data_IF_607917167360
#
_entry.id   IF_607917167360
#
_cell.length_a   1.000
_cell.length_b   1.000
_cell.length_c   1.000
_cell.angle_alpha   90.00
_cell.angle_beta   90.00
_cell.angle_gamma   90.00
#
_symmetry.space_group_name_H-M   'P 1'
#
loop_
_entity.id
_entity.type
_entity.pdbx_description
1 polymer ?
#
# COMPACT_ATOMS: atom_id res chain seq x y z
N UNK A 1 -3.16 6.28 3.18
CA UNK A 1 -2.10 5.60 2.40
C UNK A 1 -1.83 7.29 1.30
N UNK A 2 -0.84 7.52 1.26
CA UNK A 2 -0.20 8.80 0.70
C UNK A 2 -0.08 8.66 -0.56
N UNK A 3 0.34 7.28 -1.21
CA UNK A 3 0.63 7.31 -2.44
C UNK A 3 -0.06 7.35 -3.84
N UNK A 4 -1.38 7.18 -3.27
CA UNK A 4 -2.39 6.46 -4.02
C UNK A 4 -2.89 7.75 -5.26
N UNK A 5 -2.54 8.93 -4.91
CA UNK A 5 -2.88 9.72 -5.96
C UNK A 5 -1.68 9.65 -7.24
N UNK A 6 -0.36 9.75 -6.60
CA UNK A 6 0.44 9.15 -7.79
C UNK A 6 0.80 8.47 -8.54
N UNK A 7 -0.14 7.03 -8.04
CA UNK A 7 -0.17 5.75 -8.86
C UNK A 7 -1.55 6.38 -9.98
N UNK A 8 -2.64 7.20 -9.60
CA UNK A 8 -3.73 6.91 -10.66
C UNK A 8 -3.22 8.33 -11.38
N UNK A 9 -2.28 9.49 -10.93
CA UNK A 9 -1.99 9.79 -12.02
C UNK A 9 -0.87 9.39 -13.21
N UNK A 10 0.15 8.38 -12.19
CA UNK A 10 0.94 7.91 -13.43
C UNK A 10 0.15 6.46 -14.13
N UNK A 11 -1.15 6.39 -13.97
CA UNK A 11 -1.81 5.50 -14.34
C UNK A 11 -2.90 5.92 -15.32
N UNK A 12 -3.09 6.85 -15.44
CA UNK A 12 -4.23 7.55 -15.88
C UNK A 12 -3.37 8.40 -17.25
N UNK A 13 -2.10 8.93 -17.62
CA UNK A 13 -1.16 8.95 -17.82
C UNK A 13 -0.94 7.79 -19.07
N UNK A 14 -0.75 6.65 -18.41
CA UNK A 14 -0.38 5.61 -19.69
C UNK A 14 -1.71 5.22 -20.44
N UNK A 15 -2.83 5.49 -19.40
CA UNK A 15 -3.76 5.01 -19.87
C UNK A 15 -4.27 5.80 -21.86
N UNK A 16 -3.90 7.08 -21.23
CA UNK A 16 -3.70 8.36 -22.81
C UNK A 16 -3.08 8.32 -23.92
N UNK A 17 -1.90 6.77 -23.57
CA UNK A 17 -1.43 6.65 -24.89
C UNK A 17 -1.51 5.11 -25.36
N UNK A 18 -2.08 4.02 -24.32
CA UNK A 18 -2.24 2.73 -24.83
C UNK A 18 -4.19 2.95 -25.46
N UNK A 19 -5.04 4.09 -24.96
CA UNK A 19 -5.65 4.28 -25.34
C UNK A 19 -6.09 5.86 -25.57
N UNK A 20 -6.01 6.01 -26.69
CA UNK A 20 -6.10 7.37 -27.14
C UNK A 20 -7.35 8.48 -27.37
N UNK A 21 -8.21 7.59 -27.56
CA UNK A 21 -9.79 8.03 -27.62
C UNK A 21 -9.96 8.55 -25.94
N UNK A 22 -9.07 8.22 -24.82
CA UNK A 22 -9.52 8.88 -23.68
C UNK A 22 -8.37 10.40 -23.60
N UNK A 23 -7.47 10.75 -24.20
CA UNK A 23 -6.87 11.53 -24.07
C UNK A 23 -7.34 13.09 -23.73
N UNK A 24 -8.68 13.42 -24.80
CA UNK A 24 -9.40 14.81 -23.99
C UNK A 24 -10.05 14.23 -23.07
N UNK A 25 -10.21 13.70 -22.51
CA UNK A 25 -10.88 13.75 -20.94
C UNK A 25 -9.99 13.65 -19.69
N UNK A 26 -8.38 12.91 -20.18
CA UNK A 26 -7.86 12.24 -18.80
C UNK A 26 -6.76 13.75 -18.71
N UNK A 27 -6.28 14.23 -19.68
CA UNK A 27 -5.08 14.82 -19.83
C UNK A 27 -5.61 16.34 -19.40
N UNK A 28 -6.43 16.98 -19.42
CA UNK A 28 -7.00 18.37 -18.41
C UNK A 28 -7.42 18.04 -17.07
N UNK A 29 -7.59 17.05 -16.58
CA UNK A 29 -8.20 16.69 -15.09
C UNK A 29 -6.63 16.45 -14.47
N UNK A 30 -5.81 16.03 -15.30
CA UNK A 30 -4.33 15.77 -14.93
C UNK A 30 -3.68 16.64 -14.62
N UNK A 31 -4.01 17.88 -15.48
CA UNK A 31 -2.95 18.85 -15.44
C UNK A 31 -3.30 19.68 -14.53
N UNK A 32 -5.10 19.87 -14.56
CA UNK A 32 -5.36 20.81 -13.76
C UNK A 32 -5.28 20.13 -11.41
N UNK A 33 -5.28 19.06 -11.71
CA UNK A 33 -4.67 18.05 -10.29
C UNK A 33 -3.19 18.42 -10.25
N UNK A 34 -1.90 18.75 -11.26
CA UNK A 34 -0.97 18.75 -11.55
C UNK A 34 -0.57 20.24 -10.92
N UNK A 35 -1.47 21.24 -11.35
CA UNK A 35 -1.06 22.46 -11.12
C UNK A 35 -1.22 22.91 -9.98
N UNK A 36 -2.55 22.19 -9.36
CA UNK A 36 -2.31 22.07 -7.48
C UNK A 36 -1.64 21.73 -6.94
N UNK A 37 -1.63 20.38 -7.17
CA UNK A 37 -0.12 19.78 -6.82
C UNK A 37 1.43 20.75 -6.32
N UNK A 38 1.47 21.35 -7.34
CA UNK A 38 2.72 22.31 -7.83
C UNK A 38 2.47 23.63 -7.17
N UNK A 39 1.38 24.14 -7.04
CA UNK A 39 1.03 25.14 -6.63
C UNK A 39 1.48 24.95 -4.40
N UNK A 40 1.63 24.01 -4.15
CA UNK A 40 1.57 23.85 -2.79
C UNK A 40 2.59 23.29 -2.28
N UNK A 41 3.96 23.07 -3.48
CA UNK A 41 5.31 22.64 -3.41
C UNK A 41 6.09 24.61 -3.24
N UNK A 42 5.98 24.69 -1.57
CA UNK A 42 6.79 26.07 -1.78
C UNK A 42 7.15 26.07 -0.13
N UNK A 43 7.22 24.61 0.55
CA UNK A 43 7.71 24.39 1.91
C UNK A 43 9.04 24.29 2.06
N UNK A 44 9.45 23.60 3.39
CA UNK A 44 10.72 23.66 3.67
C UNK A 44 11.86 24.51 3.62
N UNK A 45 12.97 23.93 4.28
CA UNK A 45 14.38 25.24 4.04
C UNK A 45 14.59 25.59 2.31
N UNK A 46 14.17 24.47 1.52
CA UNK A 46 14.57 24.58 0.59
C UNK A 46 13.66 25.44 -0.74
N UNK A 47 12.31 26.07 0.18
CA UNK A 47 11.27 27.07 -0.71
C UNK A 47 10.59 26.08 -1.62
N UNK A 48 10.50 24.80 -1.98
CA UNK A 48 10.26 23.78 -3.16
C UNK A 48 9.65 22.28 -2.21
N UNK A 49 9.71 21.97 -1.01
CA UNK A 49 8.94 20.93 -0.76
C UNK A 49 7.22 21.05 -0.64
N UNK A 50 7.05 19.55 -0.83
CA UNK A 50 6.13 19.69 -1.41
C UNK A 50 5.08 18.24 0.08
N UNK A 51 4.14 19.32 0.29
CA UNK A 51 3.00 18.39 1.57
C UNK A 51 1.76 17.18 0.66
N UNK A 52 1.04 16.85 0.68
CA UNK A 52 -0.05 15.95 0.78
C UNK A 52 -1.62 17.06 0.19
N UNK A 53 -1.72 17.84 0.32
CA UNK A 53 -3.14 18.50 0.40
C UNK A 53 -2.80 19.54 -0.78
N UNK A 54 -3.32 19.20 -2.18
CA UNK A 54 -3.24 19.51 -3.52
C UNK A 54 -4.29 20.50 -3.34
N UNK A 55 -5.54 20.22 -2.97
CA UNK A 55 -6.76 20.88 -3.20
C UNK A 55 -6.37 22.17 -2.01
N UNK A 56 -6.21 21.95 -1.47
CA UNK A 56 -5.91 23.55 -0.35
C UNK A 56 -4.91 24.48 -1.16
N UNK A 57 -4.49 24.14 -1.92
CA UNK A 57 -3.21 24.93 -2.45
C UNK A 57 -2.15 25.86 -1.88
N UNK A 58 -2.30 25.17 -0.54
CA UNK A 58 -1.18 25.51 0.68
C UNK A 58 -0.21 24.55 0.82
N UNK A 59 0.90 25.08 0.88
CA UNK A 59 1.90 23.94 1.92
C UNK A 59 1.47 23.55 3.20
N UNK A 60 1.09 22.24 3.57
CA UNK A 60 1.20 22.18 5.08
C UNK A 60 2.49 20.77 5.50
N UNK A 61 3.19 21.11 6.55
CA UNK A 61 4.53 20.57 7.06
C UNK A 61 3.78 19.40 7.66
N UNK A 62 4.95 18.37 6.74
CA UNK A 62 4.58 16.76 7.14
C UNK A 62 5.07 16.81 8.41
N UNK A 63 5.88 17.47 9.14
CA UNK A 63 5.60 17.20 10.66
C UNK A 63 4.88 17.85 11.78
N UNK A 64 3.71 18.90 10.76
CA UNK A 64 2.66 18.90 11.75
C UNK A 64 1.20 17.69 11.26
N UNK A 65 1.41 17.44 10.03
CA UNK A 65 0.26 16.39 10.21
C UNK A 65 0.52 14.71 9.64
N UNK A 66 1.94 14.97 9.55
CA UNK A 66 2.51 13.28 9.26
C UNK A 66 2.40 12.71 7.92
N UNK A 67 1.92 13.80 7.02
CA UNK A 67 1.65 13.70 5.86
C UNK A 67 2.87 14.49 4.98
N UNK A 68 3.58 13.37 3.96
CA UNK A 68 4.26 13.88 2.63
C UNK A 68 3.62 13.57 1.56
N UNK A 69 4.01 14.02 0.12
CA UNK A 69 3.14 13.70 -0.74
C UNK A 69 3.57 14.56 -2.06
N UNK A 70 4.77 15.10 -2.73
CA UNK A 70 5.20 15.18 -4.15
C UNK A 70 4.60 13.74 -4.73
N UNK A 71 3.67 13.58 -5.63
CA UNK A 71 3.38 12.53 -6.73
C UNK A 71 4.89 12.17 -7.66
N UNK A 72 4.92 11.11 -7.08
CA UNK A 72 6.44 10.16 -7.87
C UNK A 72 6.13 10.61 -9.52
N UNK A 73 7.26 11.60 -9.85
CA UNK A 73 7.19 11.73 -11.29
C UNK A 73 6.12 11.26 -12.18
N UNK A 74 5.12 12.70 -12.40
CA UNK A 74 3.93 12.57 -13.10
C UNK A 74 4.37 12.35 -14.28
N UNK A 75 5.72 12.53 -14.80
CA UNK A 75 5.88 11.92 -16.65
C UNK A 75 5.60 10.65 -16.59
N UNK A 76 5.38 9.68 -17.56
CA UNK A 76 6.05 8.47 -18.24
C UNK A 76 5.18 8.64 -19.83
N UNK A 77 6.73 7.76 -20.14
CA UNK A 77 6.79 7.22 -21.03
C UNK A 77 6.18 6.33 -22.16
N UNK A 78 5.64 6.03 -23.28
CA UNK A 78 4.96 4.90 -23.52
C UNK A 78 5.02 3.69 -23.38
N UNK A 79 4.15 2.74 -22.72
CA UNK A 79 4.73 1.54 -22.39
C UNK A 79 5.59 0.70 -23.95
N UNK A 80 6.75 0.22 -23.56
CA UNK A 80 7.40 -0.41 -24.55
C UNK A 80 6.78 -2.05 -24.67
N UNK A 81 7.02 -2.30 -25.69
CA UNK A 81 6.92 -4.24 -26.12
C UNK A 81 8.23 -4.65 -26.29
N UNK A 82 7.76 -6.35 -26.18
CA UNK A 82 8.94 -7.29 -26.54
C UNK A 82 10.00 -6.59 -28.45
N UNK A 83 8.94 -6.09 -29.19
CA UNK A 83 9.22 -5.84 -30.33
C UNK A 83 9.58 -4.31 -30.90
N UNK A 84 9.28 -3.17 -29.63
CA UNK A 84 9.78 -1.55 -29.64
C UNK A 84 10.31 -1.43 -28.59
N UNK A 85 11.52 -1.98 -28.11
CA UNK A 85 12.54 -1.62 -27.23
C UNK A 85 12.29 -2.28 -25.64
N UNK A 86 11.64 -2.85 -25.51
CA UNK A 86 12.05 -4.02 -23.92
C UNK A 86 13.38 -4.24 -23.57
N UNK A 87 13.72 -4.41 -23.37
CA UNK A 87 15.30 -5.15 -23.10
C UNK A 87 15.32 -6.14 -21.86
N UNK A 88 13.92 -6.32 -20.85
CA UNK A 88 13.74 -7.23 -19.98
C UNK A 88 13.37 -8.50 -20.76
N UNK A 89 14.14 -9.32 -20.40
CA UNK A 89 13.95 -10.92 -21.15
C UNK A 89 12.98 -12.12 -20.43
N UNK A 90 11.57 -12.49 -20.84
CA UNK A 90 11.02 -13.39 -20.20
C UNK A 90 11.74 -14.80 -19.88
N UNK A 91 10.75 -15.53 -18.52
CA UNK A 91 11.49 -16.60 -17.95
C UNK A 91 9.93 -17.71 -18.67
N UNK A 92 10.20 -18.63 -19.24
CA UNK A 92 8.95 -19.72 -19.35
C UNK A 92 8.83 -20.37 -18.20
N UNK A 93 9.98 -20.80 -17.08
CA UNK A 93 9.75 -21.07 -15.62
C UNK A 93 9.62 -20.43 -14.52
N UNK A 94 9.21 -18.91 -15.39
CA UNK A 94 8.95 -17.87 -13.90
C UNK A 94 7.53 -18.66 -13.18
N UNK A 95 7.15 -18.47 -11.81
CA UNK A 95 6.48 -18.84 -11.11
C UNK A 95 6.27 -20.34 -11.05
N UNK A 96 7.49 -21.05 -11.60
CA UNK A 96 7.84 -22.51 -11.63
C UNK A 96 7.57 -23.51 -10.39
N UNK A 97 8.29 -24.32 -10.06
CA UNK A 97 8.14 -25.61 -9.25
C UNK A 97 8.24 -25.20 -7.38
N UNK A 98 7.67 -24.17 -7.24
CA UNK A 98 7.87 -23.61 -5.75
C UNK A 98 6.49 -23.24 -5.56
N UNK A 99 5.37 -23.34 -5.47
CA UNK A 99 4.21 -22.72 -5.44
C UNK A 99 4.29 -21.67 -4.17
N UNK A 100 5.13 -21.43 -3.53
CA UNK A 100 5.03 -20.91 -2.45
C UNK A 100 4.37 -20.85 -1.38
N UNK A 101 3.82 -21.80 -1.20
CA UNK A 101 2.87 -22.39 -0.10
C UNK A 101 3.96 -23.42 0.86
N UNK A 102 4.38 -22.83 1.41
CA UNK A 102 4.84 -23.27 2.61
C UNK A 102 3.74 -24.38 3.67
N UNK A 103 3.52 -25.33 3.06
CA UNK A 103 2.62 -26.36 3.78
C UNK A 103 2.72 -26.38 5.58
N UNK A 104 1.75 -25.90 5.84
CA UNK A 104 2.05 -26.05 7.75
C UNK A 104 2.48 -27.46 8.20
N UNK A 105 3.43 -27.38 9.16
CA UNK A 105 3.87 -28.72 9.67
C UNK A 105 2.82 -29.14 10.08
N UNK A 106 3.02 -30.59 9.83
CA UNK A 106 2.56 -31.43 10.76
C UNK A 106 2.14 -31.44 11.71
N UNK A 107 0.19 -31.49 11.98
CA UNK A 107 -0.20 -31.06 13.95
C UNK A 107 1.20 -32.66 14.38
N UNK A 108 1.74 -32.76 15.52
CA UNK A 108 2.45 -33.89 16.42
C UNK A 108 1.71 -33.93 17.53
N UNK A 109 1.93 -35.48 18.24
CA UNK A 109 0.92 -36.06 19.74
C UNK A 109 1.46 -34.27 20.68
N UNK A 110 2.85 -34.25 20.39
CA UNK A 110 3.00 -33.10 21.31
C UNK A 110 2.48 -31.73 21.48
N UNK A 111 1.90 -31.60 20.02
CA UNK A 111 1.35 -30.00 19.76
C UNK A 111 -0.17 -30.05 20.62
N UNK A 112 -0.71 -31.32 20.19
CA UNK A 112 -1.86 -31.38 20.54
C UNK A 112 -1.89 -31.89 22.54
N UNK A 113 -0.90 -32.53 23.15
CA UNK A 113 -0.59 -32.71 24.30
C UNK A 113 -0.67 -31.27 25.04
N UNK A 114 -0.06 -30.38 24.35
CA UNK A 114 0.69 -28.94 24.83
C UNK A 114 -0.71 -28.16 24.91
N UNK A 115 -1.40 -27.82 23.60
CA UNK A 115 -3.07 -27.32 23.80
C UNK A 115 -3.79 -28.24 24.75
N UNK A 116 -4.11 -29.09 24.79
CA UNK A 116 -4.91 -29.44 26.08
C UNK A 116 -4.41 -28.83 27.32
N UNK A 117 -3.29 -28.90 27.53
CA UNK A 117 -2.91 -28.45 28.73
C UNK A 117 -3.41 -27.39 28.67
N UNK A 118 -2.94 -26.31 28.26
CA UNK A 118 -2.88 -25.34 28.23
C UNK A 118 -4.18 -24.88 28.15
N UNK A 119 -5.38 -25.39 27.03
CA UNK A 119 -6.52 -25.17 27.57
C UNK A 119 -7.27 -25.43 28.97
N UNK A 120 -7.08 -26.14 29.26
CA UNK A 120 -7.25 -27.11 30.91
C UNK A 120 -7.03 -25.83 31.80
N UNK A 121 -5.65 -25.15 31.94
CA UNK A 121 -5.31 -24.69 33.21
C UNK A 121 -6.20 -23.25 32.94
N UNK A 122 -6.27 -22.64 31.61
CA UNK A 122 -7.11 -21.22 31.47
C UNK A 122 -8.42 -21.79 32.04
N UNK A 123 -9.20 -22.50 31.43
CA UNK A 123 -10.54 -22.71 32.16
C UNK A 123 -10.56 -23.30 33.78
N UNK A 124 -9.99 -23.59 34.17
CA UNK A 124 -9.12 -24.36 35.62
C UNK A 124 -9.11 -23.00 36.07
N UNK A 125 -8.51 -22.45 35.93
CA UNK A 125 -8.01 -20.45 36.05
C UNK A 125 -9.46 -20.12 36.52
N UNK A 126 -9.96 -19.87 35.12
CA UNK A 126 -11.17 -18.77 35.23
C UNK A 126 -12.33 -19.60 36.09
N UNK A 127 -12.99 -21.15 35.98
CA UNK A 127 -13.44 -21.53 37.09
C UNK A 127 -13.36 -21.60 38.56
N UNK A 128 -11.96 -21.77 39.04
CA UNK A 128 -11.56 -20.99 40.05
C UNK A 128 -11.53 -20.24 40.56
N UNK A 129 -11.41 -18.93 40.05
CA UNK A 129 -11.64 -17.40 40.07
C UNK A 129 -13.26 -17.18 40.00
N UNK A 130 -14.38 -17.97 39.12
CA UNK A 130 -15.60 -17.62 39.47
C UNK A 130 -16.27 -18.56 40.80
N UNK A 131 -15.77 -19.27 40.94
CA UNK A 131 -15.74 -20.04 42.62
C UNK A 131 -15.58 -19.54 43.55
N UNK A 132 -14.28 -18.90 43.89
CA UNK A 132 -13.52 -18.26 44.68
C UNK A 132 -14.85 -16.73 44.72
N UNK A 133 -14.71 -16.36 43.98
CA UNK A 133 -15.82 -14.70 43.75
C UNK A 133 -17.31 -15.32 44.29
N UNK A 134 -18.00 -16.85 44.12
CA UNK A 134 -18.93 -17.03 44.20
C UNK A 134 -19.06 -18.13 45.85
N UNK A 135 -18.58 -18.76 46.09
CA UNK A 135 -18.73 -19.66 47.28
C UNK A 135 -18.10 -18.86 48.76
N UNK A 136 -17.20 -17.88 48.29
CA UNK A 136 -15.79 -17.32 49.96
C UNK A 136 -16.57 -16.12 49.68
N UNK A 137 -17.46 -15.30 49.66
CA UNK A 137 -18.26 -14.23 50.37
C UNK A 137 -18.83 -14.65 52.00
#
# INVERSE_FOLDING_TARGET
>A
MLSFKGYVHRWLSVITQVAPYTRETILPILRKSTEAAVKQCTGGQTGRQCGFYWNLGKFVDPAVDRTTGAGEVMNTGPPVTNGTGGTSKGNPNAGGKDNGERPPKPITMADKAGAGFVTFLMLGGAVGTFVWMSAFD
#
